data_IF_061420786056
#
_entry.id   IF_061420786056
#
_cell.length_a   1.000
_cell.length_b   1.000
_cell.length_c   1.000
_cell.angle_alpha   90.00
_cell.angle_beta   90.00
_cell.angle_gamma   90.00
#
_symmetry.space_group_name_H-M   'P 1'
#
loop_
_entity.id
_entity.type
_entity.pdbx_description
1 polymer ?
#
# COMPACT_ATOMS: atom_id res chain seq x y z
N UNK A 1 6.37 -7.77 -10.40
CA UNK A 1 5.44 -6.75 -9.99
C UNK A 1 5.36 -6.96 -8.51
N UNK A 2 5.71 -6.37 -7.70
CA UNK A 2 5.18 -6.20 -6.18
C UNK A 2 3.69 -5.74 -5.69
N UNK A 3 3.33 -7.00 -4.85
CA UNK A 3 1.83 -7.06 -4.50
C UNK A 3 1.80 -5.41 -3.67
N UNK A 4 0.43 -5.06 -3.24
CA UNK A 4 0.44 -3.52 -2.68
C UNK A 4 0.77 -4.40 -0.96
N UNK A 5 1.11 -5.55 -0.36
CA UNK A 5 1.27 -5.59 1.22
C UNK A 5 2.99 -5.37 0.93
N UNK A 6 3.58 -5.76 0.06
CA UNK A 6 4.80 -5.47 -0.17
C UNK A 6 5.40 -3.88 -0.48
N UNK A 7 4.66 -3.80 -1.11
CA UNK A 7 4.55 -1.83 -1.66
C UNK A 7 4.85 -1.20 -0.10
N UNK A 8 3.90 -1.53 0.47
CA UNK A 8 2.93 -0.98 1.95
C UNK A 8 4.08 -1.31 3.18
N UNK A 9 5.05 -1.92 3.00
CA UNK A 9 5.55 -2.16 4.20
C UNK A 9 7.09 -1.16 3.68
N UNK A 10 7.39 -1.26 2.89
CA UNK A 10 8.79 -0.53 1.99
C UNK A 10 8.44 1.12 2.30
N UNK A 11 6.96 1.51 1.64
CA UNK A 11 6.83 2.91 1.87
C UNK A 11 6.04 3.45 3.11
N UNK A 12 5.33 2.61 3.49
CA UNK A 12 4.91 3.45 4.82
C UNK A 12 5.56 3.99 5.79
N UNK A 13 6.77 3.20 6.58
CA UNK A 13 7.61 3.64 7.11
C UNK A 13 8.32 5.32 7.18
N UNK A 14 8.50 5.25 6.10
CA UNK A 14 9.54 6.88 5.27
C UNK A 14 8.00 7.65 5.51
N UNK A 15 7.10 7.52 4.98
CA UNK A 15 5.82 8.59 4.77
C UNK A 15 5.64 9.41 6.36
N UNK A 16 5.84 10.93 6.27
CA UNK A 16 5.84 11.65 7.63
C UNK A 16 4.30 11.15 7.69
N UNK A 17 3.93 11.23 9.27
CA UNK A 17 2.37 11.96 9.87
C UNK A 17 1.91 12.35 8.93
N UNK A 18 0.28 12.25 8.36
CA UNK A 18 -0.59 12.60 8.05
C UNK A 18 -0.43 13.19 6.37
N UNK A 19 0.71 12.48 5.92
CA UNK A 19 1.42 12.16 4.86
C UNK A 19 0.45 10.92 4.14
N UNK A 20 0.47 10.98 2.92
CA UNK A 20 0.40 10.20 1.90
C UNK A 20 0.73 9.08 1.49
N UNK A 21 0.14 7.70 1.07
CA UNK A 21 0.93 6.40 0.65
C UNK A 21 -0.33 6.53 -0.38
N UNK A 22 0.59 6.47 -1.76
CA UNK A 22 -0.41 6.30 -3.56
C UNK A 22 0.11 5.15 -3.94
N UNK A 23 -0.40 4.39 -3.96
CA UNK A 23 0.29 3.09 -4.99
C UNK A 23 -0.85 2.78 -6.39
N UNK A 24 -0.35 2.99 -7.36
CA UNK A 24 -0.80 3.09 -8.98
C UNK A 24 -0.70 1.47 -9.30
N UNK A 25 -2.05 0.81 -9.29
CA UNK A 25 -2.08 -0.38 -9.50
C UNK A 25 -3.01 -0.90 -10.64
N UNK A 26 -2.12 -2.25 -11.24
CA UNK A 26 -3.24 -2.45 -12.95
C UNK A 26 -4.95 -2.94 -12.14
N UNK A 27 -5.57 -3.55 -13.41
CA UNK A 27 -7.00 -3.70 -12.84
C UNK A 27 -6.55 -4.82 -11.70
N UNK A 28 -7.41 -5.37 -10.75
CA UNK A 28 -7.47 -5.77 -9.68
C UNK A 28 -6.89 -4.77 -8.25
N UNK A 29 -7.18 -3.72 -8.13
CA UNK A 29 -6.54 -3.20 -7.04
C UNK A 29 -7.60 -3.22 -5.84
N UNK A 30 -8.76 -3.68 -5.61
CA UNK A 30 -9.34 -4.33 -4.84
C UNK A 30 -9.29 -5.39 -4.09
N UNK A 31 -9.05 -6.33 -5.11
CA UNK A 31 -8.09 -7.55 -4.65
C UNK A 31 -6.64 -7.96 -3.71
N UNK A 32 -6.05 -6.61 -4.72
CA UNK A 32 -4.94 -6.31 -3.56
C UNK A 32 -4.71 -5.94 -2.68
N UNK A 33 -5.94 -4.84 -2.63
CA UNK A 33 -5.99 -3.80 -1.33
C UNK A 33 -6.36 -5.00 -0.30
N UNK A 34 -7.75 -5.88 -0.44
CA UNK A 34 -8.34 -6.87 0.50
C UNK A 34 -7.10 -7.47 1.23
N UNK A 35 -6.06 -8.13 0.56
CA UNK A 35 -4.82 -8.59 1.26
C UNK A 35 -4.17 -8.14 1.59
N UNK A 36 -3.87 -6.33 1.60
CA UNK A 36 -3.18 -5.34 2.21
C UNK A 36 -3.85 -4.77 3.26
N UNK A 37 -4.84 -5.42 3.53
CA UNK A 37 -6.06 -4.66 4.92
C UNK A 37 -5.07 -4.78 6.09
N UNK A 38 -4.53 -5.78 6.38
CA UNK A 38 -3.63 -6.47 7.60
C UNK A 38 -2.14 -5.46 7.97
N UNK A 39 -1.65 -5.50 6.78
CA UNK A 39 -0.19 -4.82 6.16
C UNK A 39 -0.40 -2.70 6.60
N UNK A 40 -1.37 -2.75 6.05
CA UNK A 40 -2.06 -1.33 6.03
C UNK A 40 -2.36 -0.78 7.40
N UNK A 41 -3.07 -1.70 8.36
CA UNK A 41 -3.76 -1.30 9.65
C UNK A 41 -2.17 -1.39 10.74
N UNK A 42 -1.54 -2.38 10.71
CA UNK A 42 -0.23 -2.62 11.35
C UNK A 42 0.80 -1.23 10.99
N UNK A 43 0.44 -0.95 9.64
CA UNK A 43 1.94 -0.17 9.07
C UNK A 43 1.05 1.71 9.57
N UNK A 44 -0.22 1.68 10.17
CA UNK A 44 -0.66 3.01 10.39
C UNK A 44 -1.16 3.56 9.21
N UNK A 45 -1.94 3.42 8.59
CA UNK A 45 -2.91 3.56 7.60
C UNK A 45 -4.35 4.02 8.10
N UNK A 46 -4.47 4.99 7.89
CA UNK A 46 -6.24 5.02 8.04
C UNK A 46 -7.23 4.27 7.04
N UNK A 47 -8.31 4.39 6.98
CA UNK A 47 -9.12 4.05 5.77
C UNK A 47 -8.98 4.07 3.70
N UNK A 48 -8.26 3.50 3.64
CA UNK A 48 -7.70 2.95 2.00
C UNK A 48 -8.92 3.64 1.00
N UNK A 49 -8.58 4.43 -0.34
CA UNK A 49 -9.57 4.94 -0.72
C UNK A 49 -8.90 4.51 -2.34
N UNK A 50 -9.89 3.92 -2.98
CA UNK A 50 -9.73 3.51 -4.50
C UNK A 50 -10.20 4.05 -5.30
N UNK A 51 -9.01 5.09 -6.28
CA UNK A 51 -9.47 5.59 -6.97
C UNK A 51 -9.38 4.84 -8.98
N UNK A 52 -10.44 4.54 -9.38
CA UNK A 52 -10.14 4.18 -10.76
C UNK A 52 -10.22 5.06 -12.04
N UNK A 53 -8.94 5.18 -12.52
CA UNK A 53 -8.49 5.67 -13.98
C UNK A 53 -8.75 5.01 -15.49
N UNK A 54 -9.14 5.69 -16.74
CA UNK A 54 -8.48 5.07 -17.99
C UNK A 54 -7.58 6.15 -18.13
N UNK A 55 -6.18 5.60 -18.65
CA UNK A 55 -5.42 6.69 -18.96
C UNK A 55 -5.76 6.75 -20.51
N UNK A 56 -5.08 7.71 -21.34
CA UNK A 56 -5.87 8.26 -22.96
C UNK A 56 -5.42 7.27 -23.96
N UNK A 57 -3.91 5.93 -23.55
CA UNK A 57 -4.62 4.87 -24.00
C UNK A 57 -5.83 3.51 -24.10
N UNK A 58 -6.34 3.98 -23.23
CA UNK A 58 -7.67 3.12 -22.86
C UNK A 58 -6.97 1.84 -21.87
N UNK A 59 -6.30 2.25 -21.50
CA UNK A 59 -5.32 1.37 -20.55
C UNK A 59 -6.14 1.27 -19.56
N UNK A 60 -6.69 0.82 -18.24
CA UNK A 60 -7.41 0.46 -16.66
C UNK A 60 -6.40 0.44 -15.96
N UNK A 61 -6.25 1.80 -14.98
CA UNK A 61 -4.77 1.59 -14.04
C UNK A 61 -6.53 2.41 -12.68
N UNK A 62 -5.81 1.80 -11.59
CA UNK A 62 -6.33 2.59 -9.98
C UNK A 62 -5.02 3.21 -8.97
N UNK A 63 -5.86 4.18 -8.47
CA UNK A 63 -4.81 4.35 -7.53
C UNK A 63 -5.27 4.01 -5.87
N UNK A 64 -4.53 3.26 -5.42
CA UNK A 64 -4.79 3.01 -3.99
C UNK A 64 -4.44 3.89 -2.96
N UNK A 65 -5.02 4.69 -1.96
CA UNK A 65 -4.47 6.24 -1.18
C UNK A 65 -4.84 5.75 -0.20
N UNK A 66 -3.92 6.30 0.52
CA UNK A 66 -4.12 5.61 2.44
C UNK A 66 -3.18 6.77 2.87
N UNK A 67 -3.64 7.42 4.03
CA UNK A 67 -3.27 8.45 4.85
C UNK A 67 -2.62 8.07 5.72
N UNK A 68 -1.21 8.07 6.26
CA UNK A 68 -0.69 8.00 7.42
C UNK A 68 -1.23 8.79 8.49
N UNK A 69 -1.98 7.16 9.43
CA UNK A 69 -2.57 8.32 10.86
C UNK A 69 -1.88 7.92 12.01
N UNK A 70 -1.38 6.76 11.95
CA UNK A 70 -0.53 6.47 13.17
C UNK A 70 0.95 6.04 12.63
N UNK A 71 1.28 6.06 14.09
CA UNK A 71 3.24 6.00 13.74
C UNK A 71 3.21 4.51 13.62
N UNK A 72 4.19 3.98 12.30
CA UNK A 72 4.58 2.59 11.91
C UNK A 72 5.49 1.95 13.16
N UNK A 73 5.47 0.87 13.65
CA UNK A 73 5.60 0.69 15.09
C UNK A 73 7.28 0.05 14.38
N UNK A 74 8.32 0.52 15.55
CA UNK A 74 9.61 0.16 14.59
C UNK A 74 10.44 -0.76 14.98
N UNK A 75 9.61 -1.90 14.48
CA UNK A 75 9.73 -3.19 14.24
C UNK A 75 10.02 -3.53 12.21
N UNK A 76 9.36 -2.15 11.79
CA UNK A 76 8.98 -2.15 10.48
C UNK A 76 10.18 -0.60 9.69
N UNK A 77 10.61 -0.88 8.69
CA UNK A 77 9.85 -2.06 7.63
C UNK A 77 10.78 -3.89 7.93
N UNK A 78 10.58 -4.83 7.73
CA UNK A 78 11.37 -5.63 8.59
C UNK A 78 12.49 -6.13 7.21
N UNK A 79 13.24 -7.15 7.38
CA UNK A 79 14.22 -7.28 6.52
C UNK A 79 13.72 -7.73 5.14
N UNK A 80 14.32 -7.20 4.07
CA UNK A 80 13.78 -7.35 2.87
C UNK A 80 13.40 -8.50 2.26
N UNK A 81 14.40 -9.40 2.66
CA UNK A 81 13.97 -11.38 2.48
C UNK A 81 12.31 -11.62 2.88
N UNK A 82 12.42 -10.98 4.02
CA UNK A 82 11.10 -11.40 4.84
C UNK A 82 10.14 -11.15 4.53
N UNK A 83 9.88 -9.49 3.82
CA UNK A 83 8.94 -8.72 3.09
C UNK A 83 8.38 -9.70 1.51
N UNK A 84 9.44 -10.43 0.98
CA UNK A 84 9.19 -10.78 -0.53
C UNK A 84 8.40 -12.26 -0.03
N UNK A 85 9.01 -12.65 0.86
CA UNK A 85 8.87 -14.36 1.05
C UNK A 85 7.98 -14.60 1.95
N UNK A 86 7.36 -13.55 3.02
CA UNK A 86 5.99 -13.67 3.68
C UNK A 86 5.52 -12.17 3.95
N UNK A 87 4.82 -11.49 2.95
CA UNK A 87 4.16 -10.30 3.04
C UNK A 87 3.36 -10.37 4.03
N UNK A 88 2.89 -9.22 5.00
CA UNK A 88 2.01 -8.76 5.99
C UNK A 88 0.47 -9.04 5.45
#
# INVERSE_FOLDING_TARGET
MATLPVLAEYCMPLIKMKGYFIAMKGPGAEQELEAAGNALDILGSGEPEVLSLTLPGGEERSLVICQKLRFTPKGYPRHGGTILKHPL
#
